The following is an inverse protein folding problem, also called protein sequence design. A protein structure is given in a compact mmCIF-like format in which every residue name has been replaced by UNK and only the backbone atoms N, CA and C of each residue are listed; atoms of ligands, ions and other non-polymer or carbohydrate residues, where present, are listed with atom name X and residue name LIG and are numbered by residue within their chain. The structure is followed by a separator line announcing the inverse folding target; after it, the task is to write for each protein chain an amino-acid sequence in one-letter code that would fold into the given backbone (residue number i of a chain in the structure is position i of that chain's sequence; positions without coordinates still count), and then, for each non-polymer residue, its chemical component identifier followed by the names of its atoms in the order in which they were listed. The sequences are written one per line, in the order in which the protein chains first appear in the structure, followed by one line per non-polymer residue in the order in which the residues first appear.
data_IF_448466390149
#
_entry.id   IF_448466390149
#
_cell.length_a   1.000
_cell.length_b   1.000
_cell.length_c   1.000
_cell.angle_alpha   90.00
_cell.angle_beta   90.00
_cell.angle_gamma   90.00
#
_symmetry.space_group_name_H-M   'P 1'
#
loop_
_entity.id
_entity.type
_entity.pdbx_description
1 polymer ?
#
# COMPACT_ATOMS: atom_id res chain seq x y z
N UNK A 1 21.97 -47.05 -29.53
CA UNK A 1 21.57 -46.68 -28.19
C UNK A 1 21.98 -45.51 -27.42
N UNK A 2 23.21 -44.99 -27.74
CA UNK A 2 24.18 -43.95 -27.41
C UNK A 2 23.79 -42.58 -27.52
N UNK A 3 23.50 -43.13 -29.17
CA UNK A 3 23.08 -41.72 -29.52
C UNK A 3 21.57 -40.81 -29.03
N UNK A 4 20.53 -42.08 -29.00
CA UNK A 4 19.14 -41.37 -28.44
C UNK A 4 19.44 -41.11 -26.87
N UNK A 5 19.78 -41.39 -25.97
CA UNK A 5 20.18 -41.22 -24.48
C UNK A 5 21.44 -39.90 -24.78
N UNK A 6 21.51 -39.66 -25.33
CA UNK A 6 23.17 -38.28 -25.32
C UNK A 6 21.65 -37.24 -25.99
N UNK A 7 20.74 -37.43 -27.28
CA UNK A 7 20.03 -36.46 -27.61
C UNK A 7 18.82 -36.20 -26.62
N UNK A 8 18.49 -36.89 -25.68
CA UNK A 8 17.78 -37.20 -24.64
C UNK A 8 18.00 -35.79 -23.65
N UNK A 9 18.99 -36.28 -23.23
CA UNK A 9 19.89 -35.39 -21.86
C UNK A 9 20.35 -33.89 -22.74
N UNK A 10 20.59 -33.43 -23.96
CA UNK A 10 20.51 -32.41 -24.42
C UNK A 10 19.22 -31.65 -24.72
N UNK A 11 18.01 -32.25 -24.59
CA UNK A 11 16.67 -32.08 -24.94
C UNK A 11 16.32 -31.72 -23.00
N UNK A 12 16.68 -31.99 -22.49
CA UNK A 12 16.52 -32.12 -21.00
C UNK A 12 17.43 -31.09 -20.79
N UNK A 13 18.53 -30.43 -20.57
CA UNK A 13 19.53 -30.05 -20.47
C UNK A 13 18.89 -28.37 -21.12
N UNK A 14 18.37 -27.99 -22.12
CA UNK A 14 17.79 -27.08 -22.95
C UNK A 14 16.12 -26.70 -21.99
N UNK A 15 15.00 -27.61 -21.51
CA UNK A 15 14.35 -27.12 -20.64
C UNK A 15 14.92 -27.08 -19.14
N UNK A 16 15.92 -27.70 -18.67
CA UNK A 16 16.76 -27.17 -17.24
C UNK A 16 16.64 -25.30 -17.86
N UNK A 17 17.86 -25.08 -18.51
CA UNK A 17 18.28 -24.01 -18.90
C UNK A 17 16.86 -22.73 -18.71
N UNK A 18 15.96 -23.28 -19.63
CA UNK A 18 14.66 -22.57 -19.51
C UNK A 18 14.04 -22.49 -18.61
N UNK A 19 13.88 -23.48 -17.38
CA UNK A 19 13.14 -23.40 -16.01
C UNK A 19 14.19 -22.33 -15.05
N UNK A 20 15.31 -22.75 -15.24
CA UNK A 20 16.53 -21.47 -14.34
C UNK A 20 16.27 -20.39 -14.76
N UNK A 21 15.98 -19.94 -16.28
CA UNK A 21 15.92 -18.18 -16.60
C UNK A 21 14.37 -17.93 -16.16
N UNK A 22 13.51 -18.40 -16.06
CA UNK A 22 12.12 -18.75 -15.61
C UNK A 22 11.97 -17.90 -14.60
N UNK A 23 12.68 -18.74 -13.65
CA UNK A 23 12.73 -18.77 -11.72
C UNK A 23 13.42 -17.36 -12.04
N UNK A 24 14.66 -16.80 -12.60
CA UNK A 24 15.64 -16.14 -12.19
C UNK A 24 14.60 -14.47 -12.56
N UNK A 25 13.79 -14.78 -13.58
CA UNK A 25 13.04 -13.98 -13.96
C UNK A 25 12.23 -13.30 -12.91
N UNK A 26 11.23 -14.52 -12.63
CA UNK A 26 9.92 -14.54 -11.17
C UNK A 26 10.55 -14.07 -10.38
N UNK A 27 12.12 -14.48 -9.37
CA UNK A 27 12.67 -13.85 -8.17
C UNK A 27 13.40 -12.25 -8.81
N UNK A 28 13.86 -11.65 -9.71
CA UNK A 28 13.61 -10.12 -10.45
C UNK A 28 12.68 -9.63 -9.85
N UNK A 29 11.48 -9.96 -10.46
CA UNK A 29 10.08 -9.63 -10.62
C UNK A 29 10.00 -9.37 -9.50
N UNK A 30 9.65 -10.33 -8.45
CA UNK A 30 9.05 -10.56 -7.00
C UNK A 30 10.13 -8.94 -6.04
N UNK A 31 11.28 -9.51 -6.51
CA UNK A 31 11.66 -8.13 -5.52
C UNK A 31 12.45 -7.42 -5.87
N UNK A 32 12.42 -6.65 -7.37
CA UNK A 32 12.20 -4.98 -7.76
C UNK A 32 10.95 -4.63 -8.69
N UNK A 33 10.46 -5.57 -9.30
CA UNK A 33 9.01 -4.90 -9.24
C UNK A 33 7.53 -4.96 -8.45
N UNK A 34 7.53 -6.34 -8.02
CA UNK A 34 6.86 -6.19 -6.80
C UNK A 34 6.24 -4.77 -5.83
N UNK A 35 7.40 -4.56 -5.15
CA UNK A 35 7.24 -3.42 -3.97
C UNK A 35 7.00 -1.99 -4.78
N UNK A 36 7.17 -1.55 -6.09
CA UNK A 36 7.35 -0.81 -7.10
C UNK A 36 5.14 -0.93 -7.30
N UNK A 37 4.46 -1.71 -7.48
CA UNK A 37 3.37 -1.95 -8.45
C UNK A 37 2.61 -1.82 -6.86
N UNK A 38 3.09 -2.40 -5.64
CA UNK A 38 2.33 -2.75 -4.64
C UNK A 38 2.60 -1.11 -3.80
N UNK A 39 3.12 -0.01 -3.82
CA UNK A 39 3.56 0.93 -3.13
C UNK A 39 3.12 2.17 -3.89
N UNK A 40 2.18 1.62 -5.21
CA UNK A 40 1.55 2.62 -6.37
C UNK A 40 0.74 3.62 -5.41
N UNK A 41 0.50 4.88 -5.39
CA UNK A 41 -0.45 5.30 -4.69
C UNK A 41 -1.69 5.21 -5.47
N UNK A 42 -2.24 5.35 -6.43
CA UNK A 42 -3.29 4.96 -7.32
C UNK A 42 -3.62 3.34 -7.39
N UNK A 43 -3.03 2.63 -6.27
CA UNK A 43 -3.35 1.00 -5.99
C UNK A 43 -5.15 1.52 -4.94
N UNK A 44 -6.35 0.91 -5.68
CA UNK A 44 -6.75 0.83 -4.95
C UNK A 44 -6.96 -0.28 -3.99
N UNK A 45 -6.41 -1.06 -3.73
CA UNK A 45 -6.30 -1.73 -2.61
C UNK A 45 -5.36 -1.12 -1.33
N UNK A 46 -5.11 -0.26 -1.80
CA UNK A 46 -4.15 0.46 -0.36
C UNK A 46 -5.16 1.60 -0.09
N UNK A 47 -5.88 2.02 -0.54
CA UNK A 47 -7.16 2.90 -0.29
C UNK A 47 -8.12 2.36 0.62
N UNK A 48 -8.35 0.85 0.24
CA UNK A 48 -9.88 0.42 0.70
C UNK A 48 -9.10 0.35 2.07
N UNK A 49 -8.19 -0.63 2.42
CA UNK A 49 -7.57 -0.59 3.56
C UNK A 49 -7.53 0.60 4.24
N UNK A 50 -7.54 1.61 3.89
CA UNK A 50 -7.11 2.52 4.85
C UNK A 50 -8.36 3.39 5.73
N UNK A 51 -9.43 2.36 4.32
CA UNK A 51 -10.65 2.96 5.05
C UNK A 51 -11.47 2.17 5.58
N UNK A 52 -10.67 1.09 6.03
CA UNK A 52 -11.40 -0.37 7.07
C UNK A 52 -11.05 0.58 8.49
N UNK A 53 -10.74 1.34 8.83
CA UNK A 53 -10.39 2.15 9.91
C UNK A 53 -11.13 3.59 9.78
N UNK A 54 -11.77 4.12 10.83
CA UNK A 54 -11.62 5.29 10.58
C UNK A 54 -10.67 6.56 11.15
N UNK A 55 -10.21 7.61 10.64
CA UNK A 55 -9.08 8.12 10.25
C UNK A 55 -8.45 8.89 11.62
N UNK A 56 -7.63 8.73 12.11
CA UNK A 56 -7.56 9.38 13.56
C UNK A 56 -7.95 11.37 13.50
N UNK A 57 -8.19 11.93 14.70
CA UNK A 57 -8.42 13.18 14.41
C UNK A 57 -6.78 13.63 14.86
N UNK A 58 -6.39 14.47 14.24
CA UNK A 58 -5.21 15.52 14.62
C UNK A 58 -5.33 16.74 15.44
N UNK A 59 -5.10 16.92 16.50
CA UNK A 59 -5.29 18.13 17.22
C UNK A 59 -3.84 19.21 17.59
N UNK A 60 -4.34 20.30 18.05
CA UNK A 60 -3.76 21.29 18.48
C UNK A 60 -2.81 21.22 20.43
N UNK A 61 -1.83 22.00 19.86
CA UNK A 61 -1.20 21.94 21.51
C UNK A 61 -2.49 21.92 22.08
N UNK A 62 -3.31 22.38 22.49
CA UNK A 62 -4.31 22.46 23.29
C UNK A 62 -5.78 21.88 23.64
N UNK A 63 -5.61 20.61 22.44
CA UNK A 63 -6.37 19.74 22.66
C UNK A 63 -7.79 19.91 21.78
N UNK A 64 -6.83 21.00 20.82
CA UNK A 64 -8.59 21.21 19.62
C UNK A 64 -8.51 20.40 18.67
N UNK A 65 -9.50 19.81 18.23
CA UNK A 65 -9.64 18.99 16.51
C UNK A 65 -9.58 20.32 15.86
N UNK A 66 -8.23 19.34 14.37
CA UNK A 66 -7.84 20.43 13.48
C UNK A 66 -8.32 19.05 12.30
N UNK A 67 -8.84 18.36 12.31
CA UNK A 67 -9.04 17.14 11.51
C UNK A 67 -10.56 16.33 12.31
N UNK A 68 -11.93 15.80 11.37
CA UNK A 68 -12.62 15.16 11.60
C UNK A 68 -12.68 13.83 10.43
N UNK A 69 -12.64 13.01 10.70
CA UNK A 69 -13.19 11.83 9.73
C UNK A 69 -14.81 11.12 9.89
N UNK A 70 -15.66 11.39 8.83
CA UNK A 70 -16.78 10.33 8.77
C UNK A 70 -16.94 9.13 7.67
N UNK A 71 -17.35 8.48 8.07
CA UNK A 71 -17.80 7.23 7.47
C UNK A 71 -19.02 7.39 6.71
N UNK A 72 -18.54 7.50 4.88
CA UNK A 72 -19.63 7.57 4.19
C UNK A 72 -20.66 6.38 3.69
N UNK A 73 -19.34 5.24 3.46
CA UNK A 73 -20.18 4.01 3.20
C UNK A 73 -19.03 2.94 3.85
N UNK A 74 -19.61 1.88 3.67
CA UNK A 74 -18.51 0.83 3.54
C UNK A 74 -16.88 0.87 3.81
N UNK A 75 -16.40 1.27 2.29
CA UNK A 75 -15.67 1.48 1.81
C UNK A 75 -15.02 3.15 1.48
N UNK A 76 -15.48 3.82 1.88
CA UNK A 76 -15.41 5.77 1.98
C UNK A 76 -15.74 6.10 2.78
N UNK A 77 -14.51 6.97 3.69
CA UNK A 77 -14.48 8.19 4.26
C UNK A 77 -14.22 9.51 4.40
N UNK A 78 -15.30 10.48 4.54
CA UNK A 78 -15.32 12.08 4.01
C UNK A 78 -14.18 12.54 5.39
N UNK A 79 -12.97 12.93 4.72
CA UNK A 79 -12.17 14.20 5.42
C UNK A 79 -12.55 15.32 5.47
N UNK A 80 -12.67 16.37 6.78
CA UNK A 80 -12.95 17.47 6.91
C UNK A 80 -11.83 17.71 7.66
N UNK A 81 -11.45 19.15 7.46
CA UNK A 81 -10.57 20.01 8.17
C UNK A 81 -11.19 21.48 8.39
N UNK A 82 -11.25 21.18 10.16
CA UNK A 82 -11.80 21.98 10.60
C UNK A 82 -10.64 22.62 11.48
N UNK A 83 -9.69 22.89 11.61
CA UNK A 83 -9.01 23.82 11.80
C UNK A 83 -8.45 25.32 11.16
N UNK A 84 -9.21 25.18 9.52
CA UNK A 84 -9.38 25.99 8.92
C UNK A 84 -8.22 26.49 8.31
N UNK A 85 -8.09 27.44 7.47
CA UNK A 85 -7.05 27.85 5.94
C UNK A 85 -5.54 27.44 6.82
N UNK A 86 -5.64 28.54 7.93
CA UNK A 86 -4.03 28.48 8.79
C UNK A 86 -3.45 27.40 9.10
N UNK A 87 -4.01 25.93 8.83
CA UNK A 87 -3.39 24.96 9.20
C UNK A 87 -3.43 23.97 7.96
N UNK A 88 -3.49 24.33 7.15
CA UNK A 88 -4.20 24.06 5.56
C UNK A 88 -2.80 23.22 4.93
N UNK A 89 -1.58 24.07 5.15
CA UNK A 89 0.00 24.05 4.52
C UNK A 89 0.81 22.33 5.45
N UNK A 90 0.23 22.62 6.70
CA UNK A 90 1.38 22.16 7.48
C UNK A 90 0.36 20.49 8.15
N UNK A 91 -1.03 20.58 7.71
CA UNK A 91 -2.02 19.60 7.95
C UNK A 91 -1.40 18.70 6.70
N UNK A 92 -1.52 19.19 5.58
CA UNK A 92 -2.01 18.83 3.78
C UNK A 92 -3.40 18.30 3.92
N UNK A 93 -3.45 17.49 2.61
CA UNK A 93 -4.92 17.21 2.19
C UNK A 93 -4.69 15.30 2.13
N UNK A 94 -5.80 14.43 2.44
CA UNK A 94 -5.81 13.44 1.88
C UNK A 94 -7.09 13.36 0.46
N UNK A 95 -6.67 13.10 -0.59
CA UNK A 95 -7.40 12.87 -1.67
C UNK A 95 -7.27 11.05 -2.64
N UNK A 96 -8.43 10.68 -2.67
CA UNK A 96 -7.79 9.43 -3.36
C UNK A 96 -7.28 10.16 -5.03
N UNK A 97 -7.98 11.13 -5.54
CA UNK A 97 -7.18 11.57 -7.13
C UNK A 97 -5.95 12.03 -6.80
N UNK A 98 -5.94 13.24 -5.78
CA UNK A 98 -4.54 13.74 -5.42
C UNK A 98 -3.72 13.29 -4.85
N UNK A 99 -3.88 11.93 -4.11
CA UNK A 99 -3.15 11.65 -2.80
C UNK A 99 -3.15 12.49 -1.71
N UNK A 100 -1.92 12.40 -0.79
CA UNK A 100 -1.93 12.73 0.45
C UNK A 100 -0.56 13.68 0.59
N UNK A 101 -0.69 14.45 1.24
CA UNK A 101 0.45 15.48 1.79
C UNK A 101 0.19 15.85 3.19
N UNK A 102 1.93 16.65 3.05
CA UNK A 102 1.84 17.30 4.91
C UNK A 102 1.90 16.59 5.77
N UNK A 103 1.45 16.57 6.96
CA UNK A 103 1.29 15.81 7.97
C UNK A 103 0.32 14.89 7.92
N UNK A 104 -0.83 14.78 7.15
CA UNK A 104 -1.53 13.46 6.84
C UNK A 104 -0.11 12.49 6.13
N UNK A 105 0.13 13.00 5.35
CA UNK A 105 1.35 11.98 4.81
C UNK A 105 2.81 11.44 5.66
N UNK A 106 2.93 12.07 6.42
CA UNK A 106 3.83 11.89 7.20
C UNK A 106 3.45 10.89 8.31
N UNK A 107 2.39 11.38 9.11
CA UNK A 107 1.94 10.31 10.26
C UNK A 107 0.51 9.26 9.87
N UNK A 108 0.64 8.82 8.47
CA UNK A 108 -0.13 8.07 7.59
C UNK A 108 -0.62 6.73 8.32
N UNK A 109 0.72 6.15 8.79
CA UNK A 109 0.16 4.71 9.61
C UNK A 109 -0.31 4.90 10.74
N UNK A 110 0.07 5.80 11.61
CA UNK A 110 -0.05 6.07 12.95
C UNK A 110 -1.87 6.41 12.91
N UNK A 111 -2.18 7.25 11.68
CA UNK A 111 -3.79 7.97 11.44
C UNK A 111 -4.48 6.83 11.06
N UNK A 112 -4.25 5.98 10.67
CA UNK A 112 -4.35 4.50 10.09
C UNK A 112 -4.42 3.33 11.03
N UNK A 113 -4.08 3.52 12.06
CA UNK A 113 -3.66 2.12 13.47
C UNK A 113 -5.17 2.81 14.14
N UNK A 114 -5.58 1.12 14.74
CA UNK A 114 -6.97 1.36 15.50
C UNK A 114 -5.73 0.50 17.18
N UNK A 115 -6.46 1.58 18.34
CA UNK A 115 -5.38 0.73 19.49
C UNK A 115 -6.58 -0.53 20.06
N UNK A 116 -7.68 -0.64 18.60
CA UNK A 116 -8.61 -1.51 18.96
C UNK A 116 -7.80 -3.12 18.95
N UNK A 117 -6.68 -3.22 19.74
CA UNK A 117 -6.59 -4.93 19.80
C UNK A 117 -7.44 -5.51 19.12
N UNK A 118 -7.60 -6.33 18.07
CA UNK A 118 -8.47 -6.94 17.30
C UNK A 118 -8.46 -8.31 18.24
N UNK A 119 -9.43 -8.59 19.10
CA UNK A 119 -9.67 -9.21 20.00
C UNK A 119 -10.72 -10.84 19.00
N UNK A 120 -9.52 -10.77 18.08
CA UNK A 120 -10.21 -12.47 17.15
C UNK A 120 -9.80 -13.63 17.73
N UNK A 121 -10.68 -14.08 18.59
CA UNK A 121 -10.48 -15.59 19.16
C UNK A 121 -10.30 -16.32 17.52
#
# INVERSE_FOLDING_TARGET
MSNILSNIKKVMFVFLLCFIALVSYMTYFEMLVGPNIVNNSHNRRTWIKRNEVLRGTIYDRNGNALTKSEPIDSETQKREYTGGAIFSHVLGYVDQKYGITGLERKYDEELMTTDIKDSIK
#
